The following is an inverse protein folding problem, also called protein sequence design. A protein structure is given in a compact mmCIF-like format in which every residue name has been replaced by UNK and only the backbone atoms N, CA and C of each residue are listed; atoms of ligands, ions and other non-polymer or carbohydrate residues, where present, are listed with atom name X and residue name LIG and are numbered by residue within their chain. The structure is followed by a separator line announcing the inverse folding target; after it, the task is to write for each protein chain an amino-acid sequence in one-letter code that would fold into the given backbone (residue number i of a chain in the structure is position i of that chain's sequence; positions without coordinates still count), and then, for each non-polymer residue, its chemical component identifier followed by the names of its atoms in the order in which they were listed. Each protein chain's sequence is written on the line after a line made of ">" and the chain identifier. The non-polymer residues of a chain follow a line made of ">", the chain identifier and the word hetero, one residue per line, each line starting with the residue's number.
data_IF_944644519938
#
_entry.id   IF_944644519938
#
_cell.length_a   1.000
_cell.length_b   1.000
_cell.length_c   1.000
_cell.angle_alpha   90.00
_cell.angle_beta   90.00
_cell.angle_gamma   90.00
#
_symmetry.space_group_name_H-M   'P 1'
#
loop_
_entity.id
_entity.type
_entity.pdbx_description
1 polymer ?
#
# COMPACT_ATOMS: atom_id res chain seq x y z
N UNK A 1 -13.66 -9.60 18.64
CA UNK A 1 -14.41 -9.53 17.32
C UNK A 1 -13.40 -8.44 16.36
N UNK A 2 -13.47 -9.23 15.29
CA UNK A 2 -12.37 -9.00 14.34
C UNK A 2 -12.97 -7.69 13.42
N UNK A 3 -12.79 -6.44 13.82
CA UNK A 3 -12.69 -5.25 13.03
C UNK A 3 -11.73 -5.59 11.50
N UNK A 4 -12.82 -5.01 9.97
CA UNK A 4 -11.96 -5.35 9.42
C UNK A 4 -10.46 -4.52 8.99
N UNK A 5 -9.27 -5.37 8.51
CA UNK A 5 -8.80 -4.43 7.61
C UNK A 5 -8.62 -3.19 7.27
N UNK A 6 -8.32 -2.14 7.53
CA UNK A 6 -9.02 -1.10 6.08
C UNK A 6 -7.50 -0.78 5.19
N UNK A 7 -7.90 -0.93 4.21
CA UNK A 7 -6.47 -1.02 3.35
C UNK A 7 -6.92 0.08 2.07
N UNK A 8 -5.88 1.15 1.76
CA UNK A 8 -5.80 2.45 0.46
C UNK A 8 -4.60 1.38 -0.23
N UNK A 9 -5.18 1.79 -1.36
CA UNK A 9 -4.33 1.19 -2.06
C UNK A 9 -4.91 2.46 -3.39
N UNK A 10 -2.77 2.77 -3.79
CA UNK A 10 -2.80 3.86 -4.52
C UNK A 10 -2.21 3.11 -5.95
N UNK A 11 -2.81 3.30 -7.27
CA UNK A 11 -2.70 3.18 -8.46
C UNK A 11 -3.21 4.02 -9.56
N UNK A 12 -2.16 4.38 -10.65
CA UNK A 12 -3.17 5.02 -11.69
C UNK A 12 -4.06 4.57 -12.37
N UNK A 13 -3.70 3.42 -12.73
CA UNK A 13 -4.97 2.64 -13.45
C UNK A 13 -5.95 2.11 -13.05
N UNK A 14 -7.34 2.38 -13.62
CA UNK A 14 -8.48 1.64 -12.61
C UNK A 14 -8.43 0.61 -12.75
N UNK A 15 -8.04 -0.28 -13.41
CA UNK A 15 -8.25 -1.26 -13.86
C UNK A 15 -7.43 -2.51 -12.95
N UNK A 16 -6.06 -1.77 -12.52
CA UNK A 16 -5.27 -2.86 -11.69
C UNK A 16 -6.02 -2.41 -10.10
N UNK A 17 -6.30 -1.52 -10.08
CA UNK A 17 -7.33 -0.97 -8.46
C UNK A 17 -8.05 -1.42 -8.70
N UNK A 18 -8.87 -2.03 -9.14
CA UNK A 18 -10.15 -2.92 -9.37
C UNK A 18 -9.90 -4.17 -8.82
N UNK A 19 -8.71 -4.76 -9.92
CA UNK A 19 -8.56 -5.85 -9.68
C UNK A 19 -7.88 -6.40 -8.38
N UNK A 20 -6.98 -5.16 -7.51
CA UNK A 20 -6.29 -5.59 -6.21
C UNK A 20 -7.86 -5.12 -5.05
N UNK A 21 -8.36 -4.32 -5.47
CA UNK A 21 -9.32 -4.27 -4.72
C UNK A 21 -10.35 -5.26 -4.52
N UNK A 22 -11.08 -6.62 -5.56
CA UNK A 22 -11.59 -7.34 -5.78
C UNK A 22 -10.69 -8.34 -4.64
N UNK A 23 -9.43 -8.62 -4.94
CA UNK A 23 -8.19 -9.53 -4.31
C UNK A 23 -8.96 -9.11 -2.69
N UNK A 24 -8.67 -7.88 -2.83
CA UNK A 24 -8.35 -7.60 -0.91
C UNK A 24 -9.77 -7.83 0.12
N UNK A 25 -11.34 -7.29 -0.99
CA UNK A 25 -12.23 -7.42 -0.35
C UNK A 25 -12.73 -8.72 -0.23
N UNK A 26 -12.41 -9.99 -0.89
CA UNK A 26 -12.52 -11.49 -0.95
C UNK A 26 -11.60 -11.74 0.26
N UNK A 27 -10.49 -10.93 0.85
CA UNK A 27 -9.79 -11.87 1.61
C UNK A 27 -9.95 -10.99 3.34
N UNK A 28 -11.55 -10.18 3.62
CA UNK A 28 -12.08 -9.79 4.28
C UNK A 28 -11.99 -7.84 4.71
N UNK A 29 -10.83 -7.66 3.89
CA UNK A 29 -10.99 -6.28 3.89
C UNK A 29 -11.61 -4.87 3.67
N UNK A 30 -11.31 -3.71 3.92
CA UNK A 30 -12.48 -2.69 3.96
C UNK A 30 -11.11 -2.15 3.04
N UNK A 31 -11.28 -1.61 1.62
CA UNK A 31 -10.80 -0.63 0.73
C UNK A 31 -11.32 0.26 0.15
N UNK A 32 -9.98 0.99 0.24
CA UNK A 32 -10.26 2.68 -0.20
C UNK A 32 -9.13 2.87 -1.23
N UNK A 33 -9.84 3.73 -2.11
CA UNK A 33 -8.79 3.93 -3.09
C UNK A 33 -8.15 5.73 -3.44
N UNK A 34 -6.70 5.53 -4.02
CA UNK A 34 -6.20 6.88 -4.40
C UNK A 34 -5.82 6.54 -5.87
N UNK A 35 -5.82 7.77 -6.64
CA UNK A 35 -5.55 7.82 -8.09
C UNK A 35 -3.81 8.16 -8.58
N UNK A 36 -3.14 8.45 -7.70
CA UNK A 36 -1.98 9.35 -7.12
C UNK A 36 -1.76 9.44 -5.70
N UNK A 37 0.07 10.28 -5.64
CA UNK A 37 0.73 10.38 -5.11
C UNK A 37 -0.10 11.10 -3.74
N UNK A 38 -0.59 12.16 -4.29
CA UNK A 38 -1.57 13.47 -3.82
C UNK A 38 -2.52 12.99 -2.86
N UNK A 39 -3.77 12.11 -3.45
CA UNK A 39 -4.70 11.89 -3.04
C UNK A 39 -4.26 10.38 -1.94
N UNK A 40 -3.63 9.81 -2.28
CA UNK A 40 -2.56 8.77 -1.28
C UNK A 40 -2.65 9.53 0.17
N UNK A 41 -1.95 10.55 0.26
CA UNK A 41 -1.70 11.91 1.04
C UNK A 41 -3.13 12.42 1.82
N UNK A 42 -3.94 12.34 1.25
CA UNK A 42 -5.30 13.16 1.68
C UNK A 42 -5.83 12.02 2.48
N UNK A 43 -6.07 10.83 1.53
CA UNK A 43 -6.80 9.87 1.79
C UNK A 43 -6.55 9.13 3.34
N UNK A 44 -4.77 9.27 3.09
CA UNK A 44 -4.40 8.92 5.20
C UNK A 44 -4.67 9.49 5.90
N UNK A 45 -4.96 10.94 5.94
CA UNK A 45 -4.93 11.84 6.72
C UNK A 45 -6.59 11.51 7.09
N UNK A 46 -7.30 11.46 5.99
CA UNK A 46 -8.77 11.21 6.20
C UNK A 46 -9.47 10.25 6.57
N UNK A 47 -8.99 9.27 6.00
CA UNK A 47 -9.34 8.30 6.50
C UNK A 47 -8.80 6.85 7.54
N UNK A 48 -7.32 7.15 7.59
CA UNK A 48 -6.34 6.93 8.44
C UNK A 48 -6.39 5.15 8.64
N UNK A 49 -5.98 4.32 7.27
CA UNK A 49 -5.90 3.32 6.90
C UNK A 49 -5.07 2.56 7.64
N UNK A 50 -5.29 1.32 7.88
CA UNK A 50 -4.46 0.06 8.78
C UNK A 50 -3.08 0.14 8.09
N UNK A 51 -3.00 0.15 6.49
CA UNK A 51 -1.96 -0.09 5.42
C UNK A 51 -2.29 0.68 4.51
N UNK A 52 -1.22 0.68 3.71
CA UNK A 52 -1.31 1.51 2.41
C UNK A 52 -0.69 0.66 1.16
N UNK A 53 -1.19 0.26 0.36
CA UNK A 53 -0.61 -0.32 -0.58
C UNK A 53 -0.42 1.07 -2.04
N UNK A 54 0.97 0.81 -2.19
CA UNK A 54 1.14 2.40 -2.93
C UNK A 54 2.45 2.16 -4.15
N UNK A 55 1.75 2.66 -5.71
CA UNK A 55 2.57 2.59 -6.42
C UNK A 55 3.86 3.10 -6.29
N UNK A 56 5.02 2.31 -6.86
CA UNK A 56 6.14 3.49 -7.47
C UNK A 56 6.37 4.38 -8.20
N UNK A 57 5.19 4.04 -9.54
CA UNK A 57 5.54 4.58 -10.63
C UNK A 57 4.15 5.52 -11.13
N UNK A 58 3.89 6.71 -10.82
CA UNK A 58 2.48 7.50 -10.99
C UNK A 58 2.61 8.97 -11.11
N UNK A 59 1.84 9.69 -12.00
CA UNK A 59 2.24 11.35 -12.44
C UNK A 59 2.08 11.89 -11.36
N UNK A 60 2.77 13.03 -11.43
CA UNK A 60 2.37 14.01 -10.44
C UNK A 60 3.98 13.75 -9.49
N UNK A 61 3.22 13.53 -8.55
CA UNK A 61 3.90 12.74 -7.16
C UNK A 61 3.92 11.31 -6.98
N UNK A 62 4.94 10.70 -7.83
CA UNK A 62 5.32 9.51 -7.20
C UNK A 62 5.31 8.34 -5.79
N UNK A 63 5.50 7.41 -6.01
CA UNK A 63 5.24 6.55 -4.96
C UNK A 63 6.66 6.72 -3.50
N UNK A 64 7.82 6.68 -4.07
CA UNK A 64 8.66 7.30 -3.69
C UNK A 64 8.23 8.57 -2.76
N UNK A 65 8.13 9.66 -3.36
CA UNK A 65 7.64 11.05 -2.85
C UNK A 65 6.97 10.73 -2.13
N UNK A 66 5.80 9.91 -2.05
CA UNK A 66 4.54 10.11 -1.31
C UNK A 66 4.72 9.07 -0.57
N UNK A 67 5.81 7.86 -0.12
CA UNK A 67 5.99 7.29 0.49
C UNK A 67 6.57 8.00 2.05
N UNK A 68 7.96 8.91 1.02
CA UNK A 68 8.46 9.71 2.54
C UNK A 68 7.37 10.91 3.13
N UNK A 69 6.24 11.59 2.65
CA UNK A 69 5.45 12.08 3.32
C UNK A 69 4.45 11.09 4.41
N UNK A 70 3.78 10.24 3.87
CA UNK A 70 2.95 9.24 4.42
C UNK A 70 3.77 8.93 5.80
N UNK A 71 5.40 8.64 5.30
CA UNK A 71 6.48 8.01 7.05
C UNK A 71 6.52 8.90 8.03
N UNK A 72 6.54 10.60 7.47
CA UNK A 72 6.52 11.33 7.92
C UNK A 72 5.35 12.03 9.06
N UNK A 73 3.87 11.16 8.05
CA UNK A 73 2.90 11.48 8.78
C UNK A 73 2.28 10.54 9.80
N UNK A 74 2.21 9.70 9.68
CA UNK A 74 2.01 8.58 10.30
C UNK A 74 3.57 7.22 10.03
N UNK A 75 4.26 7.67 11.06
CA UNK A 75 5.54 6.18 10.69
C UNK A 75 4.96 4.97 11.34
N UNK A 76 3.47 4.48 11.77
CA UNK A 76 3.87 3.71 12.20
C UNK A 76 2.72 3.10 11.15
N UNK A 77 2.16 3.73 10.41
CA UNK A 77 1.14 3.03 8.94
C UNK A 77 1.85 2.08 8.50
N UNK A 78 2.24 0.82 8.03
CA UNK A 78 2.95 0.19 7.04
C UNK A 78 2.17 0.31 5.99
N UNK A 79 3.50 0.48 5.10
CA UNK A 79 3.17 0.77 3.32
C UNK A 79 3.98 -0.34 2.78
N UNK A 80 2.85 -0.87 1.54
CA UNK A 80 3.63 -1.87 0.81
C UNK A 80 3.92 -1.27 -0.36
N UNK A 81 4.69 -1.39 -1.15
CA UNK A 81 4.90 -0.60 -2.38
C UNK A 81 4.79 -1.27 -3.25
N UNK A 82 4.23 -1.24 -4.71
CA UNK A 82 3.95 -2.02 -5.74
C UNK A 82 4.82 -1.62 -7.30
N UNK A 83 5.40 -2.23 -7.49
CA UNK A 83 6.07 -1.96 -8.76
C UNK A 83 5.96 -2.88 -10.07
N UNK A 84 5.96 -2.44 -11.19
CA UNK A 84 5.85 -2.76 -12.26
C UNK A 84 6.78 -3.11 -13.53
N UNK A 85 7.61 -2.27 -12.85
CA UNK A 85 9.34 -2.10 -13.54
C UNK A 85 10.68 -2.14 -12.46
N UNK A 86 10.25 -2.52 -11.36
CA UNK A 86 11.08 -2.09 -10.06
C UNK A 86 12.45 -2.43 -10.69
N UNK A 87 13.28 -1.87 -10.68
CA UNK A 87 14.39 -1.60 -10.42
C UNK A 87 15.50 -1.86 -9.08
N UNK A 88 16.08 -2.82 -8.95
CA UNK A 88 16.32 -3.24 -7.41
C UNK A 88 16.92 -1.77 -6.59
N UNK A 89 17.62 -0.84 -7.22
CA UNK A 89 17.47 0.20 -6.51
C UNK A 89 16.60 0.93 -5.89
N UNK A 90 15.23 1.22 -6.53
CA UNK A 90 14.19 1.90 -6.34
C UNK A 90 13.48 1.23 -5.06
N UNK A 91 13.34 -0.40 -5.32
CA UNK A 91 13.09 -0.87 -3.88
C UNK A 91 13.93 -0.57 -2.82
N UNK A 92 14.68 -0.95 -2.81
CA UNK A 92 15.93 -1.06 -1.94
C UNK A 92 15.69 0.18 -1.26
N UNK A 93 15.54 1.16 -2.28
CA UNK A 93 15.45 2.56 -1.34
C UNK A 93 14.22 2.84 -0.51
N UNK A 94 13.12 2.53 -1.12
CA UNK A 94 11.61 2.43 -0.33
C UNK A 94 12.31 1.97 0.73
N UNK A 95 12.65 0.52 0.99
CA UNK A 95 13.08 -0.25 2.28
C UNK A 95 13.06 -0.05 3.40
N UNK A 96 14.82 1.28 2.78
CA UNK A 96 15.13 2.38 3.57
C UNK A 96 14.41 3.35 4.07
N UNK A 97 13.62 3.91 3.52
CA UNK A 97 12.54 4.50 3.67
C UNK A 97 11.34 4.57 5.16
N UNK A 98 11.71 3.27 5.06
CA UNK A 98 10.41 2.46 5.78
C UNK A 98 9.51 1.69 5.33
N UNK A 99 9.13 2.08 3.95
CA UNK A 99 8.19 0.46 3.37
C UNK A 99 8.51 -0.88 4.11
N UNK A 100 7.47 -1.28 4.44
CA UNK A 100 7.36 -2.65 4.93
C UNK A 100 7.64 -3.93 3.84
N UNK A 101 7.42 -3.84 3.01
CA UNK A 101 8.19 -5.07 1.99
C UNK A 101 7.09 -4.09 0.28
N UNK A 102 7.67 -5.23 -0.30
CA UNK A 102 7.54 -4.45 -2.04
C UNK A 102 6.86 -5.66 -2.57
N UNK A 103 6.26 -5.75 -3.70
CA UNK A 103 5.46 -6.41 -4.27
C UNK A 103 5.60 -6.44 -5.82
N UNK A 104 5.98 -7.12 -6.65
CA UNK A 104 6.05 -6.98 -8.02
C UNK A 104 5.31 -7.28 -9.35
N UNK A 105 4.59 -6.35 -9.85
CA UNK A 105 3.47 -6.96 -11.01
C UNK A 105 4.18 -7.48 -12.01
N UNK A 106 3.53 -8.67 -12.64
CA UNK A 106 2.09 -9.11 -11.98
C UNK A 106 2.33 -9.82 -10.72
N UNK A 107 1.57 -9.48 -9.73
CA UNK A 107 1.42 -10.64 -8.92
C UNK A 107 0.41 -11.51 -8.38
N UNK A 108 0.83 -12.46 -7.51
CA UNK A 108 0.12 -13.94 -7.49
C UNK A 108 -0.93 -13.64 -6.48
N UNK A 109 -1.78 -14.13 -6.25
CA UNK A 109 -2.55 -14.20 -5.44
C UNK A 109 -2.03 -14.72 -3.85
N UNK A 110 -1.14 -15.45 -3.93
CA UNK A 110 -0.57 -16.12 -2.62
C UNK A 110 0.32 -14.80 -2.49
N UNK A 111 1.16 -13.89 -3.10
CA UNK A 111 1.60 -12.83 -2.93
C UNK A 111 0.83 -11.73 -2.50
N UNK A 112 -0.18 -11.64 -2.62
CA UNK A 112 -1.29 -10.72 -1.84
C UNK A 112 -1.55 -11.41 -0.82
N UNK A 113 -2.37 -12.34 -0.57
CA UNK A 113 -2.37 -12.68 0.92
C UNK A 113 -1.16 -13.47 2.13
N UNK A 114 0.50 -13.33 1.74
CA UNK A 114 0.93 -13.22 2.57
C UNK A 114 1.32 -11.57 2.86
N UNK A 115 1.43 -10.65 1.87
CA UNK A 115 0.81 -9.42 2.20
C UNK A 115 -0.13 -9.00 3.33
N UNK A 116 -1.44 -9.14 3.25
CA UNK A 116 -1.98 -9.08 4.01
C UNK A 116 -1.93 -10.14 5.73
N UNK A 117 -1.86 -10.71 5.59
CA UNK A 117 -1.17 -11.66 6.97
C UNK A 117 -0.12 -10.91 7.30
N UNK A 118 0.74 -10.60 6.66
CA UNK A 118 2.17 -9.81 7.32
C UNK A 118 1.63 -8.35 8.30
N UNK A 119 0.91 -7.85 7.41
CA UNK A 119 -0.07 -6.50 7.37
C UNK A 119 -0.73 -6.77 9.20
N UNK A 120 -1.95 -7.71 8.94
CA UNK A 120 -2.67 -8.23 10.05
C UNK A 120 -1.50 -8.73 11.42
N UNK A 121 -0.36 -9.15 11.63
CA UNK A 121 0.52 -9.75 12.49
C UNK A 121 0.89 -8.11 12.74
N UNK A 122 1.36 -7.11 11.63
CA UNK A 122 2.18 -5.73 12.26
C UNK A 122 1.14 -4.88 13.42
N UNK A 123 -0.03 -4.73 13.19
CA UNK A 123 -0.82 -4.14 12.73
C UNK A 123 -1.65 -4.60 14.65
N UNK A 124 -1.59 -6.09 14.94
CA UNK A 124 -1.74 -6.48 16.02
C UNK A 124 -1.09 -6.39 17.12
N UNK A 125 0.34 -6.52 16.73
CA UNK A 125 1.58 -6.26 17.61
C UNK A 125 2.20 -4.58 17.72
N UNK A 126 1.33 -3.88 17.46
CA UNK A 126 1.21 -2.14 17.44
C UNK A 126 -0.05 -2.05 18.73
N UNK A 127 -1.05 -2.83 18.76
CA UNK A 127 -1.89 -2.58 19.67
C UNK A 127 -1.81 -2.60 21.61
#
# INVERSE_FOLDING_TARGET
>A
MDSKLKILITDDSKLLRKKLRDELENLGCEVIEAENGKEAIMMDLQEQPDCIFLDIVMPEVGGIEALQVLKEVNPKTPVVMLSSAGTPKKLMQTLKMGAMDFIQKPYTHEQIVKAVEAVRRKVAADE
#
